data_IF_454786246497
#
_entry.id   IF_454786246497
#
_cell.length_a   1.000
_cell.length_b   1.000
_cell.length_c   1.000
_cell.angle_alpha   90.00
_cell.angle_beta   90.00
_cell.angle_gamma   90.00
#
_symmetry.space_group_name_H-M   'P 1'
#
loop_
_entity.id
_entity.type
_entity.pdbx_description
1 polymer ?
#
# COMPACT_ATOMS: atom_id res chain seq x y z
N UNK A 1 -3.46 -8.50 15.78
CA UNK A 1 -2.97 -8.87 16.73
C UNK A 1 -4.06 -8.11 17.60
N UNK A 2 -5.18 -8.81 18.47
CA UNK A 2 -5.68 -8.25 19.61
C UNK A 2 -5.01 -8.51 20.79
N UNK A 3 -4.49 -7.46 20.92
CA UNK A 3 -3.70 -7.01 22.15
C UNK A 3 -4.13 -5.94 22.82
N UNK A 4 -4.94 -5.80 23.76
CA UNK A 4 -5.62 -4.86 24.05
C UNK A 4 -5.16 -3.82 24.55
N UNK A 5 -3.73 -4.16 24.96
CA UNK A 5 -2.96 -3.38 25.86
C UNK A 5 -2.10 -2.37 24.35
N UNK A 6 -1.34 -3.12 24.12
CA UNK A 6 -0.99 -2.46 22.64
C UNK A 6 -1.75 -1.38 21.55
N UNK A 7 -3.20 -2.03 21.75
CA UNK A 7 -4.31 -1.22 20.83
C UNK A 7 -4.63 0.20 21.92
N UNK A 8 -4.66 -0.31 23.07
CA UNK A 8 -5.04 1.03 24.01
C UNK A 8 -3.81 2.01 23.96
N UNK A 9 -2.58 1.76 24.20
CA UNK A 9 -1.70 2.58 24.35
C UNK A 9 -1.14 3.02 23.08
N UNK A 10 -1.29 2.56 21.84
CA UNK A 10 -1.88 3.42 20.46
C UNK A 10 -2.71 4.29 20.51
N UNK A 11 -3.70 3.90 20.96
CA UNK A 11 -4.88 5.04 21.42
C UNK A 11 -4.54 6.61 22.20
N UNK A 12 -3.24 6.50 22.86
CA UNK A 12 -3.24 7.27 24.36
C UNK A 12 -1.69 8.17 23.88
N UNK A 13 -1.40 7.65 22.82
CA UNK A 13 -0.04 8.75 22.31
C UNK A 13 -0.15 9.08 20.44
N UNK A 14 0.15 10.35 20.35
CA UNK A 14 0.48 10.41 19.03
C UNK A 14 1.34 9.69 18.54
N UNK A 15 1.37 10.08 17.03
CA UNK A 15 1.98 9.18 16.14
C UNK A 15 3.42 9.56 15.91
N UNK A 16 4.02 10.77 16.52
CA UNK A 16 5.56 11.71 16.97
C UNK A 16 5.87 10.32 18.03
N UNK A 17 5.20 10.36 19.02
CA UNK A 17 5.48 9.30 20.08
C UNK A 17 6.22 8.38 20.04
N UNK A 18 5.53 7.32 18.92
CA UNK A 18 6.01 5.97 18.50
C UNK A 18 7.39 6.16 17.35
N UNK A 19 7.52 7.78 16.64
CA UNK A 19 8.70 7.70 15.69
C UNK A 19 9.87 8.34 16.40
N UNK A 20 9.72 8.80 17.50
CA UNK A 20 10.56 9.17 18.34
C UNK A 20 11.26 8.02 19.14
N UNK A 21 10.59 7.15 19.79
CA UNK A 21 11.01 5.77 20.10
C UNK A 21 11.38 4.86 19.40
N UNK A 22 11.16 4.42 17.92
CA UNK A 22 12.14 4.38 16.90
C UNK A 22 12.99 5.17 16.84
N UNK A 23 13.24 6.03 16.43
CA UNK A 23 14.68 7.22 16.45
C UNK A 23 15.82 6.62 17.16
N UNK A 24 15.06 6.53 18.65
CA UNK A 24 16.01 6.25 20.35
C UNK A 24 16.50 4.64 19.79
N UNK A 25 15.37 4.21 19.76
CA UNK A 25 16.12 2.43 18.93
C UNK A 25 16.94 1.93 17.96
N UNK A 26 17.09 3.31 16.49
CA UNK A 26 17.81 2.99 15.86
C UNK A 26 19.09 3.97 15.70
N UNK A 27 19.36 5.26 16.88
CA UNK A 27 20.46 5.66 17.57
C UNK A 27 21.15 4.54 18.20
N UNK A 28 20.75 3.63 19.54
CA UNK A 28 21.30 2.81 20.22
C UNK A 28 22.04 1.92 19.12
N UNK A 29 21.44 1.00 17.75
CA UNK A 29 22.22 0.41 17.32
C UNK A 29 23.56 1.19 16.52
N UNK A 30 23.25 2.60 15.92
CA UNK A 30 23.72 3.26 15.60
C UNK A 30 24.95 3.60 16.59
N UNK A 31 25.02 3.45 17.69
CA UNK A 31 25.85 3.71 18.69
C UNK A 31 26.61 2.57 18.95
N UNK A 32 26.14 0.98 18.19
CA UNK A 32 26.62 0.01 18.67
C UNK A 32 27.56 -0.35 17.53
N UNK A 33 26.94 0.51 15.78
CA UNK A 33 28.02 -0.02 15.18
C UNK A 33 27.47 -1.08 14.40
N UNK A 34 25.38 -0.87 14.19
CA UNK A 34 25.24 -2.25 13.78
C UNK A 34 24.53 -1.63 12.40
N UNK A 35 24.88 -0.64 12.23
CA UNK A 35 24.01 0.36 11.28
C UNK A 35 25.22 1.18 10.58
N UNK A 36 25.60 0.64 9.26
CA UNK A 36 26.57 1.42 8.52
C UNK A 36 26.17 2.55 7.58
N UNK A 37 25.01 3.03 7.13
CA UNK A 37 24.34 4.25 6.54
C UNK A 37 24.12 3.43 4.74
N UNK A 38 25.71 2.87 4.47
CA UNK A 38 26.13 3.27 3.07
C UNK A 38 24.99 2.57 2.36
N UNK A 39 24.77 1.24 2.72
CA UNK A 39 23.46 0.13 1.57
C UNK A 39 21.93 0.23 2.34
N UNK A 40 21.58 0.68 1.97
CA UNK A 40 19.73 0.53 2.09
C UNK A 40 19.16 -0.17 1.15
N UNK A 41 18.63 -1.55 1.55
CA UNK A 41 17.58 -1.98 1.23
C UNK A 41 15.97 -1.97 1.33
N UNK A 42 15.07 -1.39 0.23
CA UNK A 42 13.56 -1.07 0.52
C UNK A 42 13.13 -2.40 0.09
N UNK A 43 11.99 -2.87 0.69
CA UNK A 43 10.82 -3.84 -0.06
C UNK A 43 9.80 -3.39 0.89
N UNK A 44 8.54 -4.17 0.06
CA UNK A 44 7.07 -3.66 0.50
C UNK A 44 6.18 -5.18 1.03
N UNK A 45 5.52 -4.97 1.96
CA UNK A 45 4.46 -6.19 2.15
C UNK A 45 3.34 -6.01 2.71
N UNK A 46 2.19 -6.37 2.45
CA UNK A 46 0.79 -5.74 2.80
C UNK A 46 1.08 -6.29 3.81
N UNK A 47 0.40 -5.74 5.17
CA UNK A 47 -0.02 -5.64 6.21
C UNK A 47 -1.94 -5.68 6.29
N UNK A 48 -2.02 -6.77 6.84
CA UNK A 48 -4.16 -7.54 6.75
C UNK A 48 -4.29 -6.30 8.34
N UNK A 49 -5.13 -5.72 7.42
CA UNK A 49 -5.87 -4.00 8.23
C UNK A 49 -6.87 -5.22 9.19
N UNK A 50 -7.36 -4.33 10.47
CA UNK A 50 -8.40 -4.65 11.51
C UNK A 50 -9.48 -4.42 11.00
N UNK A 51 -9.70 -4.99 9.58
CA UNK A 51 -11.28 -4.53 9.58
C UNK A 51 -11.59 -5.68 8.08
N UNK A 52 -13.24 -6.17 8.17
CA UNK A 52 -14.04 -7.25 7.26
C UNK A 52 -14.05 -6.35 6.37
N UNK A 53 -14.20 -7.64 4.94
CA UNK A 53 -14.65 -7.63 3.90
C UNK A 53 -16.56 -7.45 3.72
N UNK A 54 -16.73 -7.80 4.70
CA UNK A 54 -18.36 -7.94 4.97
C UNK A 54 -19.30 -6.43 5.30
N UNK A 55 -17.94 -5.99 5.71
CA UNK A 55 -18.85 -4.39 6.63
C UNK A 55 -18.30 -3.39 5.49
N UNK A 56 -18.12 -3.74 4.91
CA UNK A 56 -18.28 -2.79 3.11
C UNK A 56 -19.01 -2.11 2.58
N UNK A 57 -19.32 -0.69 2.53
CA UNK A 57 -20.33 0.11 2.26
C UNK A 57 -19.97 0.86 1.22
N UNK A 58 -20.99 1.15 0.78
CA UNK A 58 -20.86 1.48 -1.10
C UNK A 58 -20.28 2.84 -0.99
N UNK A 59 -19.75 3.56 -1.93
CA UNK A 59 -19.69 5.22 -2.42
C UNK A 59 -20.67 5.55 -3.04
N UNK A 60 -21.05 6.62 -2.73
CA UNK A 60 -22.30 7.66 -2.97
C UNK A 60 -22.09 8.43 -3.69
N UNK A 61 -22.63 9.78 -5.10
CA UNK A 61 -21.72 10.62 -5.30
C UNK A 61 -22.45 11.86 -4.27
N UNK A 62 -21.15 12.78 -4.12
CA UNK A 62 -21.23 13.73 -3.31
C UNK A 62 -22.60 14.77 -3.04
N UNK A 63 -23.09 15.03 -4.16
CA UNK A 63 -24.79 15.41 -4.53
C UNK A 63 -25.36 15.40 -3.85
N UNK A 64 -25.23 13.69 -4.27
CA UNK A 64 -26.68 12.95 -3.62
C UNK A 64 -26.64 12.18 -2.05
N UNK A 65 -25.82 12.52 -0.78
CA UNK A 65 -25.37 11.98 0.08
C UNK A 65 -27.12 11.58 0.44
N UNK A 66 -27.64 12.75 0.88
CA UNK A 66 -29.07 12.22 1.61
C UNK A 66 -30.05 12.20 0.70
N UNK A 67 -30.32 11.98 -0.49
CA UNK A 67 -31.47 11.94 -1.35
C UNK A 67 -30.97 10.14 -2.13
N UNK A 68 -29.38 10.01 -2.09
CA UNK A 68 -29.23 8.62 -2.27
C UNK A 68 -29.16 7.83 -1.39
N UNK A 69 -29.19 7.82 -0.22
CA UNK A 69 -29.03 7.46 0.63
C UNK A 69 -31.06 6.90 1.09
N UNK A 70 -32.40 8.02 0.36
CA UNK A 70 -33.38 7.51 0.87
C UNK A 70 -33.93 6.55 -1.05
N UNK A 71 -32.71 6.98 -2.24
CA UNK A 71 -33.17 5.82 -3.59
C UNK A 71 -32.17 4.65 -3.20
N UNK A 72 -31.61 4.41 -2.62
CA UNK A 72 -31.00 3.22 -2.72
C UNK A 72 -31.68 2.48 -2.31
N UNK A 73 -33.03 2.23 -1.35
CA UNK A 73 -34.36 1.50 -0.81
C UNK A 73 -34.76 1.28 -2.15
N UNK A 74 -34.75 1.69 -3.50
CA UNK A 74 -35.43 1.35 -4.65
C UNK A 74 -34.74 0.41 -6.04
N UNK A 75 -33.21 0.14 -5.84
CA UNK A 75 -32.45 -0.30 -7.38
C UNK A 75 -31.57 -0.88 -6.77
N UNK A 76 -31.86 -2.83 -7.96
CA UNK A 76 -31.06 -3.58 -7.35
C UNK A 76 -31.09 -4.70 -6.95
N UNK A 77 -32.23 -5.87 -7.47
CA UNK A 77 -32.22 -7.22 -6.42
C UNK A 77 -31.04 -8.28 -6.35
N UNK A 78 -29.73 -7.53 -6.89
CA UNK A 78 -28.47 -8.23 -6.86
C UNK A 78 -27.61 -8.13 -5.84
N UNK A 79 -27.29 -7.34 -5.53
CA UNK A 79 -26.66 -6.08 -4.51
C UNK A 79 -27.76 -6.23 -3.31
N UNK A 80 -27.63 -7.06 -1.87
CA UNK A 80 -28.10 -6.47 -0.88
C UNK A 80 -27.75 -5.45 -0.46
N UNK A 81 -29.03 -4.39 -0.24
CA UNK A 81 -29.22 -2.93 -0.39
C UNK A 81 -28.23 -2.91 1.14
N UNK A 82 -27.70 -3.32 2.23
CA UNK A 82 -27.76 -3.12 3.07
C UNK A 82 -26.28 -4.29 3.05
N UNK A 83 -25.01 -4.28 3.67
CA UNK A 83 -23.98 -5.32 3.81
C UNK A 83 -24.47 -6.18 4.61
N UNK A 84 -23.90 -7.42 4.65
CA UNK A 84 -24.43 -8.41 5.33
C UNK A 84 -24.34 -8.58 7.09
N UNK A 85 -23.05 -7.70 7.49
CA UNK A 85 -22.93 -7.09 8.93
C UNK A 85 -22.88 -5.58 8.62
N UNK A 86 -23.40 -5.04 9.21
CA UNK A 86 -22.86 -3.46 9.45
C UNK A 86 -22.11 -3.11 10.61
N UNK A 87 -21.05 -1.93 10.25
CA UNK A 87 -20.21 -1.85 11.56
C UNK A 87 -21.08 -1.14 12.52
N UNK A 88 -20.75 -1.11 13.68
CA UNK A 88 -21.43 -0.13 14.53
C UNK A 88 -21.21 1.13 14.90
N UNK A 89 -20.05 1.67 14.37
CA UNK A 89 -19.31 3.02 14.58
C UNK A 89 -18.51 3.59 13.17
N UNK A 90 -19.22 4.09 12.10
CA UNK A 90 -18.68 4.40 10.89
C UNK A 90 -17.49 5.54 11.25
N UNK A 91 -16.40 5.31 10.87
CA UNK A 91 -15.36 5.99 11.26
C UNK A 91 -14.55 7.11 9.84
N UNK A 92 -15.37 6.70 8.53
CA UNK A 92 -15.15 7.31 7.52
C UNK A 92 -15.57 8.75 7.75
N UNK A 93 -14.95 9.77 6.55
CA UNK A 93 -15.21 11.12 6.52
C UNK A 93 -16.10 11.21 5.08
N UNK A 94 -16.50 12.60 5.03
CA UNK A 94 -17.01 12.82 3.78
C UNK A 94 -16.83 12.09 2.21
N UNK A 95 -15.05 12.42 2.50
CA UNK A 95 -14.38 12.35 1.49
C UNK A 95 -14.19 10.91 1.12
N UNK A 96 -13.86 9.58 1.85
CA UNK A 96 -13.98 8.69 2.27
C UNK A 96 -15.69 8.04 1.72
N UNK A 97 -16.57 8.56 1.65
CA UNK A 97 -18.10 7.84 1.46
C UNK A 97 -17.95 8.66 -0.35
N UNK A 98 -17.34 9.37 -0.87
CA UNK A 98 -18.25 10.14 -1.84
C UNK A 98 -17.26 9.24 -3.24
N UNK A 99 -17.95 9.03 -4.59
CA UNK A 99 -17.39 8.37 -5.49
C UNK A 99 -16.18 9.52 -6.11
N UNK A 100 -14.91 9.34 -5.99
CA UNK A 100 -14.06 10.09 -6.56
C UNK A 100 -13.71 9.75 -8.21
N UNK A 101 -14.35 8.44 -8.72
CA UNK A 101 -13.56 7.59 -9.32
C UNK A 101 -14.50 8.20 -10.97
N UNK A 102 -14.04 8.44 -12.55
CA UNK A 102 -14.38 9.15 -13.31
C UNK A 102 -15.19 7.89 -13.85
N UNK A 103 -16.25 8.29 -14.69
CA UNK A 103 -17.54 8.01 -15.23
C UNK A 103 -16.80 6.30 -16.12
N UNK A 104 -15.50 6.42 -16.71
CA UNK A 104 -14.72 5.52 -17.47
C UNK A 104 -14.23 4.98 -16.66
N UNK A 105 -13.81 5.01 -15.80
CA UNK A 105 -13.32 4.49 -14.64
C UNK A 105 -14.44 2.98 -14.16
N UNK A 106 -15.47 3.64 -14.03
CA UNK A 106 -16.67 2.90 -12.94
C UNK A 106 -17.19 2.07 -14.23
N UNK A 107 -17.28 2.57 -15.80
CA UNK A 107 -17.86 1.38 -16.60
C UNK A 107 -16.64 0.28 -16.98
N UNK A 108 -15.99 0.82 -16.50
CA UNK A 108 -14.37 -0.06 -17.00
C UNK A 108 -14.08 -1.34 -15.78
N UNK A 109 -15.14 -1.05 -15.04
CA UNK A 109 -15.10 -1.59 -13.38
C UNK A 109 -16.62 -2.44 -13.50
N UNK A 110 -17.67 -2.27 -14.26
CA UNK A 110 -18.83 -2.83 -14.26
C UNK A 110 -18.45 -3.75 -15.81
N UNK A 111 -17.22 -3.40 -16.82
CA UNK A 111 -17.13 -4.38 -17.69
C UNK A 111 -16.71 -5.61 -17.29
N UNK A 112 -15.66 -4.81 -16.27
CA UNK A 112 -14.58 -6.56 -15.45
C UNK A 112 -15.22 -7.21 -14.92
N UNK A 113 -16.87 -6.66 -14.26
CA UNK A 113 -17.46 -7.30 -13.21
C UNK A 113 -18.17 -8.84 -14.27
N UNK A 114 -18.67 -8.22 -15.55
CA UNK A 114 -19.21 -8.68 -16.07
C UNK A 114 -18.93 -10.09 -17.24
N UNK A 115 -17.84 -10.02 -17.13
CA UNK A 115 -16.25 -10.54 -17.85
C UNK A 115 -16.09 -11.42 -16.60
N UNK A 116 -15.76 -10.96 -15.29
CA UNK A 116 -15.85 -12.34 -13.81
C UNK A 116 -17.00 -12.79 -14.08
N UNK A 117 -17.92 -12.40 -13.76
CA UNK A 117 -19.32 -13.26 -13.66
C UNK A 117 -19.82 -14.68 -15.08
N UNK A 118 -18.45 -14.48 -15.97
CA UNK A 118 -18.75 -15.35 -17.02
C UNK A 118 -17.74 -16.48 -16.82
N UNK A 119 -16.65 -15.98 -16.54
CA UNK A 119 -15.02 -16.71 -16.66
C UNK A 119 -14.94 -17.28 -15.28
N UNK A 120 -15.82 -17.53 -14.68
CA UNK A 120 -15.94 -18.07 -12.82
C UNK A 120 -15.14 -19.84 -12.65
N UNK A 121 -15.23 -20.42 -13.47
CA UNK A 121 -15.12 -22.14 -13.21
C UNK A 121 -13.68 -22.35 -12.62
N UNK A 122 -12.91 -21.50 -12.87
CA UNK A 122 -11.57 -22.05 -12.26
C UNK A 122 -10.67 -21.54 -10.81
N UNK A 123 -11.44 -20.71 -10.36
CA UNK A 123 -10.70 -20.36 -9.14
C UNK A 123 -11.34 -20.86 -7.35
N UNK A 124 -10.48 -21.09 -6.15
CA UNK A 124 -10.89 -21.69 -5.40
C UNK A 124 -11.50 -20.45 -4.65
N UNK A 125 -13.08 -20.43 -4.13
CA UNK A 125 -13.75 -19.37 -3.70
C UNK A 125 -14.81 -18.70 -4.94
N UNK A 126 -14.42 -18.95 -6.15
CA UNK A 126 -14.84 -18.33 -7.19
C UNK A 126 -16.87 -18.77 -7.44
N UNK A 127 -16.76 -20.29 -7.31
CA UNK A 127 -17.72 -20.77 -7.33
C UNK A 127 -18.96 -20.30 -5.85
N UNK A 128 -18.99 -19.55 -4.70
CA UNK A 128 -19.67 -18.83 -3.72
C UNK A 128 -20.79 -17.95 -4.50
N UNK A 129 -22.09 -18.69 -4.57
CA UNK A 129 -22.84 -17.87 -4.25
C UNK A 129 -23.22 -16.40 -3.56
N UNK A 130 -22.61 -15.50 -3.80
CA UNK A 130 -22.69 -14.72 -3.15
C UNK A 130 -21.25 -13.12 -3.12
N UNK A 131 -20.30 -14.01 -3.83
CA UNK A 131 -19.18 -13.62 -4.42
C UNK A 131 -19.30 -12.20 -5.00
N UNK A 132 -19.01 -11.03 -3.90
CA UNK A 132 -19.51 -9.80 -5.26
C UNK A 132 -17.92 -9.12 -5.08
N UNK A 133 -18.27 -8.41 -6.56
CA UNK A 133 -16.55 -8.09 -6.73
C UNK A 133 -16.42 -6.33 -6.24
N UNK A 134 -15.98 -6.31 -4.82
CA UNK A 134 -15.63 -4.94 -4.43
C UNK A 134 -14.25 -4.60 -4.85
N UNK A 135 -14.50 -3.05 -4.74
CA UNK A 135 -13.27 -2.51 -5.08
C UNK A 135 -13.24 -0.92 -4.52
N UNK A 136 -11.72 -0.61 -3.96
CA UNK A 136 -12.14 1.39 -3.55
C UNK A 136 -12.23 2.67 -4.61
N UNK A 137 -12.29 1.83 -5.68
CA UNK A 137 -13.32 3.26 -5.99
C UNK A 137 -14.73 3.34 -5.99
N UNK A 138 -15.48 1.74 -5.55
CA UNK A 138 -17.18 1.55 -5.19
C UNK A 138 -17.41 1.33 -4.10
N UNK A 139 -16.17 0.70 -3.11
CA UNK A 139 -16.66 0.65 -1.74
C UNK A 139 -15.12 1.10 -0.94
N UNK A 140 -15.34 1.59 0.27
CA UNK A 140 -15.11 2.17 1.70
C UNK A 140 -15.54 1.02 2.58
N UNK A 141 -14.20 0.98 3.89
CA UNK A 141 -14.40 0.17 4.95
C UNK A 141 -14.51 1.67 6.06
N UNK A 142 -16.13 1.30 6.44
CA UNK A 142 -16.52 1.80 7.73
C UNK A 142 -15.40 1.73 8.99
N UNK A 143 -15.12 0.79 9.05
CA UNK A 143 -14.36 0.62 10.41
C UNK A 143 -13.40 0.87 10.71
N UNK A 144 -11.98 1.11 9.08
CA UNK A 144 -11.05 1.56 8.88
C UNK A 144 -10.89 1.80 7.77
N UNK A 145 -11.11 3.34 7.80
CA UNK A 145 -11.20 4.14 6.45
C UNK A 145 -9.69 4.43 5.45
N UNK A 146 -8.42 3.90 5.81
CA UNK A 146 -6.97 4.22 5.55
C UNK A 146 -7.08 2.81 5.12
N UNK A 147 -7.57 1.92 5.37
CA UNK A 147 -7.40 0.01 4.67
C UNK A 147 -8.11 0.36 3.11
N UNK A 148 -7.12 -0.44 2.53
CA UNK A 148 -7.89 -0.91 1.04
C UNK A 148 -7.53 -2.28 0.82
N UNK A 149 -8.44 -2.26 -0.15
CA UNK A 149 -8.94 -3.62 -1.17
C UNK A 149 -7.43 -4.31 -1.44
N UNK A 150 -6.87 -5.02 -1.55
CA UNK A 150 -5.27 -5.81 -2.14
C UNK A 150 -6.26 -6.75 -2.58
N UNK A 151 -4.99 -7.41 -4.15
CA UNK A 151 -5.33 -8.74 -4.44
C UNK A 151 -4.01 -9.33 -4.95
N UNK A 152 -3.69 -10.36 -4.36
CA UNK A 152 -2.89 -11.02 -4.64
C UNK A 152 -2.89 -12.09 -5.73
N UNK A 153 -2.17 -12.77 -6.69
CA UNK A 153 -2.49 -13.68 -7.84
C UNK A 153 -2.81 -14.87 -6.63
N UNK A 154 -3.79 -15.74 -7.41
CA UNK A 154 -4.17 -17.15 -6.44
C UNK A 154 -4.73 -16.93 -5.28
N UNK A 155 -4.77 -15.62 -4.75
CA UNK A 155 -5.44 -15.65 -3.15
C UNK A 155 -6.93 -14.48 -3.48
N UNK A 156 -7.47 -15.01 -2.68
CA UNK A 156 -8.68 -13.55 -1.90
C UNK A 156 -8.76 -12.17 -1.28
N UNK A 157 -9.73 -11.53 -1.95
CA UNK A 157 -9.30 -10.45 -1.76
C UNK A 157 -9.31 -9.91 -0.09
N UNK A 158 -8.70 -8.84 0.30
CA UNK A 158 -8.62 -8.65 1.85
C UNK A 158 -8.29 -7.06 2.08
N UNK A 159 -8.48 -6.69 3.03
CA UNK A 159 -8.34 -5.32 3.36
C UNK A 159 -6.90 -5.56 4.00
N UNK A 160 -6.05 -4.30 3.76
CA UNK A 160 -4.21 -4.20 3.76
C UNK A 160 -3.91 -3.21 3.93
N UNK A 161 -2.95 -2.12 4.51
CA UNK A 161 -2.19 -1.38 4.20
C UNK A 161 -1.21 -1.86 3.78
N UNK A 162 -0.22 -1.33 3.00
CA UNK A 162 1.06 -1.44 2.31
C UNK A 162 2.11 -0.66 3.46
N UNK A 163 2.96 -1.95 3.95
CA UNK A 163 4.10 -1.40 4.85
C UNK A 163 5.43 -1.66 3.76
N UNK A 164 5.60 -0.08 3.86
CA UNK A 164 6.99 0.16 3.15
C UNK A 164 8.12 0.04 4.41
N UNK A 165 9.71 -0.85 3.98
CA UNK A 165 10.73 -0.78 4.91
C UNK A 165 11.77 -0.85 4.44
N UNK A 166 12.91 0.11 5.14
CA UNK A 166 14.17 0.00 4.64
C UNK A 166 14.65 -0.24 5.61
N UNK A 167 15.94 -0.92 5.29
CA UNK A 167 16.77 -1.73 5.90
C UNK A 167 18.45 -1.52 5.43
N UNK A 168 18.97 -1.44 6.95
CA UNK A 168 20.84 -1.34 6.59
C UNK A 168 21.15 -2.99 6.21
N UNK A 169 22.21 -3.10 5.07
CA UNK A 169 22.58 -4.32 4.60
C UNK A 169 23.75 -5.03 6.02
N UNK A 170 24.57 -4.02 6.42
CA UNK A 170 25.41 -4.42 7.19
C UNK A 170 25.18 -5.31 8.51
N UNK A 171 23.78 -5.07 9.06
CA UNK A 171 23.21 -6.26 10.37
C UNK A 171 21.56 -6.04 10.35
N UNK A 172 21.33 -5.95 9.18
CA UNK A 172 19.70 -6.03 9.02
C UNK A 172 18.83 -5.27 9.88
N UNK A 173 19.39 -3.94 10.57
CA UNK A 173 18.30 -3.08 11.20
C UNK A 173 17.80 -2.19 10.28
N UNK A 174 16.30 -2.20 10.77
CA UNK A 174 15.53 -1.54 10.46
C UNK A 174 15.54 0.15 10.40
N UNK A 175 16.14 0.69 9.56
CA UNK A 175 16.26 2.10 9.67
C UNK A 175 14.87 2.98 9.45
N UNK A 176 13.65 2.57 8.36
CA UNK A 176 12.60 3.36 8.50
C UNK A 176 11.53 2.24 7.93
N UNK A 177 10.51 2.78 8.14
CA UNK A 177 9.08 1.99 8.37
C UNK A 177 8.27 3.14 7.68
N UNK A 178 7.29 3.04 7.07
CA UNK A 178 5.98 3.63 7.06
C UNK A 178 4.71 2.53 6.41
N UNK A 179 3.67 2.97 7.12
CA UNK A 179 1.87 2.61 6.21
C UNK A 179 2.11 3.56 4.81
N UNK A 180 1.74 2.81 4.28
CA UNK A 180 0.96 3.40 3.24
C UNK A 180 -0.40 3.03 2.44
N UNK A 181 -0.93 3.00 1.95
CA UNK A 181 -2.69 2.77 0.98
C UNK A 181 -2.06 1.51 0.16
N UNK A 182 -2.86 0.54 0.20
CA UNK A 182 -2.83 -1.02 -0.37
C UNK A 182 -2.73 -0.87 -1.80
N UNK A 183 -3.72 0.37 -1.86
CA UNK A 183 -4.77 0.63 -3.71
C UNK A 183 -3.25 1.10 -4.83
N UNK A 184 -1.86 1.70 -4.31
CA UNK A 184 -1.09 2.57 -4.92
C UNK A 184 0.50 1.27 -5.20
N UNK A 185 1.06 1.88 -6.13
CA UNK A 185 2.34 0.92 -6.52
C UNK A 185 3.37 0.90 -6.11
N UNK A 186 4.63 0.40 -5.85
CA UNK A 186 5.99 0.31 -5.17
C UNK A 186 6.48 1.37 -5.53
N UNK A 187 6.86 1.54 -6.82
CA UNK A 187 7.02 3.17 -7.04
C UNK A 187 7.16 4.39 -7.19
N UNK A 188 5.51 4.65 -6.27
CA UNK A 188 4.71 5.59 -6.11
C UNK A 188 5.42 6.42 -4.79
N UNK A 189 6.06 5.16 -4.28
CA UNK A 189 6.60 5.84 -3.05
C UNK A 189 7.62 5.73 -2.21
N UNK A 190 8.60 5.19 -3.26
CA UNK A 190 10.44 5.03 -3.72
C UNK A 190 10.86 6.69 -3.02
N UNK A 191 10.31 7.77 -3.56
CA UNK A 191 10.88 8.85 -3.79
C UNK A 191 10.74 9.39 -2.28
N UNK A 192 9.36 9.35 -1.78
CA UNK A 192 8.93 9.63 -0.44
C UNK A 192 9.96 8.83 0.78
N UNK A 193 9.97 7.50 1.02
CA UNK A 193 10.83 7.01 1.48
C UNK A 193 12.45 7.85 1.61
N UNK A 194 12.95 7.39 0.22
CA UNK A 194 13.96 8.19 0.18
C UNK A 194 14.76 9.26 0.55
N UNK A 195 13.44 10.51 0.67
CA UNK A 195 13.53 11.74 1.20
C UNK A 195 13.59 11.78 2.43
N UNK A 196 13.04 11.27 3.29
CA UNK A 196 12.78 10.90 4.72
C UNK A 196 13.78 10.23 5.13
N UNK A 197 14.47 9.01 4.78
CA UNK A 197 15.77 8.08 5.22
C UNK A 197 16.54 8.72 5.49
N UNK A 198 17.09 9.35 3.73
CA UNK A 198 18.21 10.34 3.64
C UNK A 198 17.97 11.16 5.22
N UNK A 199 17.21 11.95 5.49
CA UNK A 199 17.01 12.95 5.99
C UNK A 199 17.51 12.48 7.64
N UNK A 200 17.04 11.04 7.93
CA UNK A 200 17.12 10.72 8.76
C UNK A 200 18.53 10.35 9.33
N UNK A 201 18.87 9.44 8.15
CA UNK A 201 20.79 8.92 8.25
C UNK A 201 21.65 10.09 8.23
N UNK A 202 21.15 11.50 7.90
CA UNK A 202 22.01 12.81 7.57
C UNK A 202 22.17 12.99 9.42
N UNK A 203 21.30 12.99 9.78
CA UNK A 203 20.51 13.51 11.02
C UNK A 203 22.02 12.72 12.10
N UNK A 204 22.26 11.53 12.38
CA UNK A 204 22.96 10.81 12.59
C UNK A 204 24.06 10.55 11.93
N UNK A 205 24.94 11.43 11.37
CA UNK A 205 26.04 11.42 10.61
C UNK A 205 26.25 10.26 9.83
N UNK A 206 25.50 9.43 9.20
CA UNK A 206 25.63 8.49 8.42
C UNK A 206 25.12 9.13 6.83
N UNK A 207 26.07 8.62 5.67
CA UNK A 207 25.76 8.74 4.63
C UNK A 207 25.26 7.43 3.82
N UNK A 208 24.42 7.66 3.22
CA UNK A 208 23.69 6.52 2.52
C UNK A 208 24.02 7.35 0.54
N UNK A 209 24.62 5.78 0.18
CA UNK A 209 25.72 5.40 -1.48
C UNK A 209 24.07 5.14 -2.18
N UNK A 210 23.85 3.35 -1.70
CA UNK A 210 23.40 2.42 -2.34
C UNK A 210 22.22 2.37 -2.59
N UNK A 211 21.15 2.57 -3.21
CA UNK A 211 19.95 2.19 -2.86
C UNK A 211 18.99 0.88 -3.61
N UNK A 212 19.01 -0.36 -2.97
CA UNK A 212 18.64 -1.41 -3.37
C UNK A 212 16.98 -1.75 -3.27
N UNK A 213 16.61 -2.27 -4.49
CA UNK A 213 14.78 -2.37 -4.11
C UNK A 213 14.52 -3.33 -4.93
N UNK A 214 13.27 -4.27 -5.21
CA UNK A 214 12.71 -5.06 -5.91
C UNK A 214 12.19 -4.35 -7.88
N UNK A 215 11.97 -5.12 -8.35
CA UNK A 215 11.22 -4.49 -9.26
C UNK A 215 9.97 -3.90 -9.49
N UNK A 216 9.44 -3.93 -8.42
CA UNK A 216 8.20 -3.17 -8.03
C UNK A 216 8.73 -1.67 -7.82
N UNK A 217 9.83 -1.23 -7.46
CA UNK A 217 10.04 -0.02 -7.43
C UNK A 217 11.15 1.10 -8.97
N UNK A 218 11.08 -0.17 -10.05
CA UNK A 218 11.12 0.50 -11.18
C UNK A 218 10.59 1.46 -12.11
N UNK A 219 10.78 2.83 -12.36
CA UNK A 219 10.62 3.83 -12.85
C UNK A 219 11.55 4.97 -13.72
N UNK A 220 11.12 5.26 -14.68
CA UNK A 220 12.27 6.06 -15.25
C UNK A 220 12.30 7.35 -14.40
N UNK A 221 11.09 8.05 -14.09
CA UNK A 221 10.70 8.97 -13.15
C UNK A 221 11.80 8.77 -11.39
N UNK A 222 12.08 7.39 -10.74
CA UNK A 222 12.77 7.06 -9.57
C UNK A 222 13.81 6.65 -10.13
N UNK A 223 14.69 6.20 -11.44
CA UNK A 223 15.73 6.51 -11.58
C UNK A 223 16.58 7.58 -11.87
N UNK A 224 16.14 8.49 -12.40
CA UNK A 224 16.26 9.92 -12.73
C UNK A 224 16.40 10.95 -11.28
N UNK A 225 15.05 10.64 -10.80
CA UNK A 225 15.36 10.67 -9.01
C UNK A 225 16.39 10.52 -8.01
N UNK A 226 16.95 9.12 -7.93
CA UNK A 226 17.74 8.71 -7.24
C UNK A 226 19.25 9.13 -7.91
N UNK A 227 19.28 9.25 -9.08
CA UNK A 227 20.62 9.61 -9.55
C UNK A 227 20.91 11.75 -9.25
N UNK A 228 19.72 12.33 -9.26
CA UNK A 228 19.47 13.53 -9.34
C UNK A 228 20.04 13.50 -7.62
N UNK A 229 19.96 12.67 -6.67
CA UNK A 229 19.99 12.97 -5.34
C UNK A 229 21.07 12.28 -4.66
N UNK A 230 22.18 11.56 -5.87
CA UNK A 230 23.29 11.02 -5.93
C UNK A 230 23.27 9.56 -5.27
N UNK A 231 22.32 8.72 -5.55
CA UNK A 231 22.14 7.54 -4.68
C UNK A 231 22.68 6.72 -6.11
N UNK A 232 23.35 5.69 -6.19
CA UNK A 232 23.57 4.52 -6.77
C UNK A 232 22.18 3.53 -6.78
N UNK A 233 21.63 3.25 -7.74
CA UNK A 233 20.28 2.74 -7.67
C UNK A 233 20.55 1.04 -7.92
N UNK A 234 19.90 0.02 -7.54
CA UNK A 234 20.39 -1.14 -7.54
C UNK A 234 18.90 -1.69 -7.93
N UNK A 235 18.19 -1.68 -8.71
CA UNK A 235 16.96 -1.65 -8.90
C UNK A 235 16.48 -2.47 -10.60
N UNK A 236 16.05 -3.68 -10.34
CA UNK A 236 15.70 -4.05 -11.62
C UNK A 236 14.86 -3.77 -12.57
N UNK A 237 15.07 -2.98 -13.80
CA UNK A 237 13.80 -3.04 -14.67
C UNK A 237 12.94 -3.91 -14.66
N UNK A 238 11.74 -3.52 -15.06
CA UNK A 238 10.52 -4.10 -15.77
C UNK A 238 10.60 -4.45 -16.46
N UNK A 239 10.76 -6.05 -17.22
CA UNK A 239 10.62 -7.05 -18.40
C UNK A 239 11.58 -7.89 -18.91
N UNK A 240 12.12 -8.76 -19.55
CA UNK A 240 12.88 -9.05 -19.83
C UNK A 240 13.44 -8.53 -20.96
N UNK A 241 14.96 -8.30 -20.23
CA UNK A 241 15.64 -7.52 -21.18
C UNK A 241 16.13 -7.51 -22.85
N UNK A 242 15.71 -7.47 -23.52
CA UNK A 242 15.51 -7.40 -24.95
C UNK A 242 16.77 -6.90 -25.74
N UNK A 243 17.99 -7.33 -25.82
CA UNK A 243 19.14 -6.70 -26.39
C UNK A 243 19.65 -5.54 -26.04
N UNK A 244 21.16 -5.72 -25.56
CA UNK A 244 22.00 -4.44 -25.36
C UNK A 244 22.41 -3.57 -26.70
N UNK A 245 22.91 -3.22 -27.05
CA UNK A 245 23.59 -2.87 -28.08
C UNK A 245 24.70 -3.49 -28.07
N UNK A 246 25.02 -3.53 -29.31
CA UNK A 246 26.03 -4.58 -29.73
C UNK A 246 27.27 -4.20 -29.03
N UNK A 247 27.53 -2.75 -28.73
CA UNK A 247 28.60 -1.98 -28.85
C UNK A 247 29.26 -1.62 -26.95
N UNK A 248 28.27 -2.29 -26.36
CA UNK A 248 27.99 -2.55 -24.54
C UNK A 248 29.25 -3.34 -23.65
N UNK A 249 29.96 -2.40 -23.54
CA UNK A 249 31.26 -3.67 -23.13
C UNK A 249 31.06 -3.35 -21.10
N UNK A 250 30.68 -4.58 -20.70
CA UNK A 250 30.33 -4.34 -19.25
C UNK A 250 32.11 -4.65 -18.62
N UNK A 251 32.17 -3.72 -17.87
CA UNK A 251 33.75 -3.42 -17.51
C UNK A 251 33.36 -4.33 -16.16
N UNK A 252 33.65 -5.45 -15.99
CA UNK A 252 33.90 -6.37 -14.79
C UNK A 252 35.45 -5.63 -14.38
N UNK A 253 35.01 -5.18 -13.05
CA UNK A 253 36.28 -5.02 -11.94
C UNK A 253 36.53 -6.23 -11.35
N UNK A 254 37.86 -7.23 -11.52
CA UNK A 254 38.20 -7.70 -10.49
C UNK A 254 38.49 -7.34 -9.56
#
# INVERSE_FOLDING_TARGET
PWHSTISRTRQLFPESVFEEVFTTVLEKCIDKGMVSGHTQAIDSAPVKANASMDTLELKVPEEELEEHLKKIRAISSMDKQAPHRKSKNDKSDKGGRSITASNKELAAIASRNKKWAKDQDQRPGAGNKGSKYTSNKTHYSPTDPDARISVKPGKARKLNYLSQLSVDTAHHVITDIRAYHADGKDNQQLQDIVKRLQGRLWKQGLYWENCVADTGYSSGENYAFLEATGLKSFIPPHGTYKGGPSDMFYCKRT
#
